data_IF_489898262090
#
_entry.id   IF_489898262090
#
_cell.length_a   1.000
_cell.length_b   1.000
_cell.length_c   1.000
_cell.angle_alpha   90.00
_cell.angle_beta   90.00
_cell.angle_gamma   90.00
#
_symmetry.space_group_name_H-M   'P 1'
#
loop_
_entity.id
_entity.type
_entity.pdbx_description
1 polymer ?
#
# COMPACT_ATOMS: atom_id res chain seq x y z
N UNK A 1 7.30 19.52 11.02
CA UNK A 1 5.72 19.23 11.09
C UNK A 1 5.57 18.42 11.90
N UNK A 2 4.67 18.46 12.58
CA UNK A 2 3.97 16.98 13.27
C UNK A 2 3.31 16.23 12.40
N UNK A 3 3.73 15.08 12.79
CA UNK A 3 3.00 14.14 12.33
C UNK A 3 2.03 13.59 12.45
N UNK A 4 0.93 13.88 12.49
CA UNK A 4 -0.23 13.62 12.32
C UNK A 4 -0.46 12.11 12.70
N UNK A 5 -1.12 11.48 14.18
CA UNK A 5 -1.03 9.87 14.82
C UNK A 5 -1.48 9.31 13.28
N UNK A 6 -2.81 9.90 12.61
CA UNK A 6 -3.48 9.46 11.82
C UNK A 6 -2.72 8.75 10.68
N UNK A 7 -1.58 9.63 10.42
CA UNK A 7 -0.71 8.66 9.02
C UNK A 7 -0.20 7.43 9.89
N UNK A 8 0.37 6.69 11.51
CA UNK A 8 0.90 5.81 11.56
C UNK A 8 -0.50 5.02 11.22
N UNK A 9 -1.97 5.73 11.97
CA UNK A 9 -2.81 4.81 11.99
C UNK A 9 -3.40 4.49 10.80
N UNK A 10 -3.18 4.92 9.42
CA UNK A 10 -3.40 5.06 8.36
C UNK A 10 -2.37 3.88 7.65
N UNK A 11 -1.39 3.85 8.29
CA UNK A 11 -0.31 3.29 7.23
C UNK A 11 -0.32 1.39 8.09
N UNK A 12 -0.70 1.27 9.24
CA UNK A 12 -1.07 0.04 9.81
C UNK A 12 -2.33 -0.26 9.00
N UNK A 13 -3.45 0.26 8.78
CA UNK A 13 -4.17 -0.11 8.05
C UNK A 13 -4.08 -0.48 6.58
N UNK A 14 -3.40 0.38 5.86
CA UNK A 14 -3.13 -0.04 4.46
C UNK A 14 -1.94 -1.59 4.83
N UNK A 15 -1.62 -1.75 5.81
CA UNK A 15 -0.81 -2.44 5.47
C UNK A 15 -0.94 -3.99 6.44
N UNK A 16 -1.76 -4.24 7.06
CA UNK A 16 -2.53 -4.89 7.97
C UNK A 16 -3.70 -5.51 7.29
N UNK A 17 -4.28 -4.44 6.14
CA UNK A 17 -5.75 -4.88 5.54
C UNK A 17 -4.97 -5.20 4.22
N UNK A 18 -4.20 -4.85 3.26
CA UNK A 18 -3.65 -5.73 2.75
C UNK A 18 -2.87 -7.48 2.84
N UNK A 19 -2.56 -7.82 4.02
CA UNK A 19 -2.01 -8.60 4.31
C UNK A 19 -3.26 -9.78 5.43
N UNK A 20 -4.44 -9.27 5.23
CA UNK A 20 -5.64 -9.88 5.44
C UNK A 20 -6.62 -10.27 4.18
N UNK A 21 -6.75 -9.42 3.16
CA UNK A 21 -6.33 -9.40 2.14
C UNK A 21 -6.15 -10.70 1.53
N UNK A 22 -4.63 -10.91 1.69
CA UNK A 22 -3.60 -12.32 0.96
C UNK A 22 -3.84 -13.59 1.82
N UNK A 23 -4.17 -13.25 3.25
CA UNK A 23 -4.53 -14.48 3.68
C UNK A 23 -6.03 -15.20 3.39
N UNK A 24 -7.18 -14.33 3.43
CA UNK A 24 -8.23 -14.34 2.65
C UNK A 24 -8.15 -15.20 1.28
N UNK A 25 -7.40 -14.56 0.51
CA UNK A 25 -7.22 -14.92 -0.60
C UNK A 25 -6.54 -16.93 -0.96
N UNK A 26 -5.55 -16.85 -0.04
CA UNK A 26 -4.88 -18.09 0.58
C UNK A 26 -6.02 -19.17 1.04
N UNK A 27 -7.20 -18.49 2.12
CA UNK A 27 -7.50 -19.54 2.61
C UNK A 27 -8.59 -19.34 1.55
N UNK A 28 -9.30 -18.89 0.09
CA UNK A 28 -9.92 -19.67 -0.87
C UNK A 28 -9.05 -20.02 -1.94
N UNK A 29 -7.82 -20.76 -1.91
CA UNK A 29 -7.33 -21.43 -2.36
C UNK A 29 -6.65 -21.06 -4.01
N UNK A 30 -6.85 -19.15 -4.01
CA UNK A 30 -6.76 -18.47 -4.75
C UNK A 30 -5.33 -18.10 -5.24
N UNK A 31 -4.26 -18.46 -4.01
CA UNK A 31 -2.91 -18.80 -4.25
C UNK A 31 -2.47 -20.48 -4.36
N UNK A 32 -3.10 -21.47 -4.13
CA UNK A 32 -2.84 -22.72 -4.32
C UNK A 32 -3.29 -22.99 -6.05
N UNK A 33 -4.59 -23.47 -5.87
CA UNK A 33 -5.71 -24.00 -7.27
C UNK A 33 -6.19 -22.91 -8.32
N UNK A 34 -6.25 -21.58 -7.67
CA UNK A 34 -7.14 -20.71 -8.65
C UNK A 34 -6.52 -20.00 -9.00
N UNK A 35 -5.18 -19.59 -9.35
CA UNK A 35 -3.56 -18.81 -9.21
C UNK A 35 -4.03 -17.53 -9.91
N UNK A 36 -4.74 -17.66 -11.49
CA UNK A 36 -5.31 -16.72 -12.47
C UNK A 36 -6.34 -16.00 -11.43
N UNK A 37 -7.48 -16.39 -10.83
CA UNK A 37 -8.18 -15.33 -9.71
C UNK A 37 -7.11 -15.12 -8.93
N UNK A 38 -6.43 -15.94 -8.50
CA UNK A 38 -5.39 -14.36 -7.19
C UNK A 38 -5.15 -13.65 -7.82
N UNK A 39 -4.29 -13.83 -9.22
CA UNK A 39 -3.76 -12.94 -9.84
C UNK A 39 -4.31 -11.52 -10.11
N UNK A 40 -6.04 -11.81 -10.32
CA UNK A 40 -6.91 -10.80 -10.53
C UNK A 40 -7.32 -10.17 -9.22
N UNK A 41 -7.64 -11.16 -8.11
CA UNK A 41 -8.17 -10.54 -7.21
C UNK A 41 -6.42 -9.20 -6.07
N UNK A 42 -5.37 -10.31 -6.37
CA UNK A 42 -4.49 -9.17 -5.72
C UNK A 42 -4.64 -7.53 -6.41
N UNK A 43 -5.20 -7.15 -7.19
CA UNK A 43 -5.75 -6.02 -7.67
C UNK A 43 -6.61 -5.08 -6.39
N UNK A 44 -7.45 -6.04 -6.37
CA UNK A 44 -8.33 -5.61 -4.58
C UNK A 44 -7.81 -4.75 -3.79
N UNK A 45 -6.58 -5.56 -3.31
CA UNK A 45 -5.62 -5.15 -2.25
C UNK A 45 -5.40 -3.46 -1.91
N UNK A 46 -4.99 -2.94 -3.42
CA UNK A 46 -4.79 -1.32 -3.81
C UNK A 46 -6.18 -0.38 -2.86
N UNK A 47 -7.01 -1.12 -2.62
CA UNK A 47 -7.61 -0.40 -2.13
C UNK A 47 -7.68 -0.27 -0.50
N UNK A 48 -6.82 -0.76 0.16
CA UNK A 48 -6.36 -0.25 1.41
C UNK A 48 -5.49 0.71 1.49
N UNK A 49 -3.85 0.95 0.63
CA UNK A 49 -3.33 1.70 0.69
C UNK A 49 -4.17 3.02 -0.02
N UNK A 50 -4.98 2.66 -1.30
CA UNK A 50 -5.87 3.85 -1.52
C UNK A 50 -6.35 4.32 -0.45
N UNK A 51 -7.37 3.94 0.36
CA UNK A 51 -8.27 4.33 1.32
C UNK A 51 -7.13 5.33 2.52
N UNK A 52 -6.28 5.06 3.35
CA UNK A 52 -5.18 4.93 3.98
C UNK A 52 -4.72 6.25 3.30
N UNK A 53 -4.00 6.67 2.15
CA UNK A 53 -3.47 7.40 1.84
C UNK A 53 -4.90 8.80 1.98
N UNK A 54 -5.38 8.68 0.68
CA UNK A 54 -6.94 9.65 1.45
C UNK A 54 -6.96 9.87 2.94
N UNK A 55 -7.53 9.10 3.43
CA UNK A 55 -7.75 9.22 5.10
C UNK A 55 -7.03 9.89 5.83
N UNK A 56 -5.28 10.03 5.72
CA UNK A 56 -4.13 10.62 6.03
C UNK A 56 -4.43 12.21 5.80
N UNK A 57 -4.47 12.11 3.97
CA UNK A 57 -4.23 13.57 3.24
C UNK A 57 -5.50 14.54 4.00
N UNK A 58 -6.74 13.79 3.97
CA UNK A 58 -7.58 14.22 4.62
C UNK A 58 -7.56 15.05 5.83
N UNK A 59 -7.35 13.90 6.74
CA UNK A 59 -6.59 14.38 8.40
C UNK A 59 -5.33 15.51 8.55
N UNK A 60 -4.96 15.17 7.41
CA UNK A 60 -3.86 16.45 7.51
C UNK A 60 -4.27 17.58 6.75
N UNK A 61 -5.17 17.71 5.78
CA UNK A 61 -5.58 19.30 5.42
C UNK A 61 -6.27 19.22 6.44
N UNK A 62 -7.47 18.91 7.32
CA UNK A 62 -8.15 19.03 8.38
C UNK A 62 -7.04 19.80 9.32
N UNK A 63 -6.15 19.39 10.26
CA UNK A 63 -4.92 19.74 11.21
C UNK A 63 -4.64 20.98 10.77
N UNK A 64 -4.75 21.32 9.09
CA UNK A 64 -3.79 22.51 8.44
C UNK A 64 -4.60 23.79 8.51
N UNK A 65 -5.78 23.74 8.89
CA UNK A 65 -6.82 25.09 8.89
C UNK A 65 -7.42 24.61 7.39
N UNK A 66 -7.40 23.23 6.73
CA UNK A 66 -8.01 23.18 6.14
C UNK A 66 -7.19 23.60 4.45
N UNK A 67 -5.76 23.61 4.85
CA UNK A 67 -4.83 24.14 3.86
C UNK A 67 -3.93 22.99 3.69
N UNK A 68 -3.71 22.47 2.36
CA UNK A 68 -2.95 21.09 2.18
C UNK A 68 -1.73 21.39 1.01
N UNK A 69 -0.64 21.94 1.16
CA UNK A 69 0.69 21.62 0.53
C UNK A 69 0.95 20.62 -0.18
N UNK A 70 1.80 20.40 -1.47
CA UNK A 70 1.88 19.58 -2.50
C UNK A 70 2.71 18.81 -1.41
N UNK A 71 3.78 19.32 -0.68
CA UNK A 71 4.91 18.70 -0.20
C UNK A 71 4.45 17.97 1.16
N UNK A 72 3.41 18.56 1.87
CA UNK A 72 2.33 17.58 2.67
C UNK A 72 2.06 16.28 2.09
N UNK A 73 1.15 16.83 1.11
CA UNK A 73 0.57 15.31 0.75
C UNK A 73 1.59 14.14 -0.03
N UNK A 74 2.78 14.88 -0.38
CA UNK A 74 3.60 13.70 -0.89
C UNK A 74 4.36 12.89 0.65
N UNK A 75 4.71 14.13 1.50
CA UNK A 75 5.24 13.29 3.12
C UNK A 75 4.70 12.62 3.41
N UNK A 76 3.05 12.69 3.26
CA UNK A 76 1.96 11.88 3.71
C UNK A 76 2.03 10.40 3.12
N UNK A 77 1.94 10.38 1.72
CA UNK A 77 1.76 9.02 0.94
C UNK A 77 3.37 8.56 1.35
N UNK A 78 4.50 8.86 1.42
CA UNK A 78 5.69 8.73 1.80
C UNK A 78 5.39 7.58 2.93
N UNK A 79 5.07 8.72 3.96
CA UNK A 79 5.24 7.87 5.73
C UNK A 79 3.84 6.88 5.65
N UNK A 80 2.86 6.95 4.82
CA UNK A 80 1.71 5.67 4.52
C UNK A 80 2.47 4.44 4.26
N UNK A 81 2.88 4.90 3.64
CA UNK A 81 4.14 3.62 2.43
C UNK A 81 5.29 3.39 3.16
N UNK A 82 5.72 3.70 3.69
CA UNK A 82 6.96 3.01 4.58
C UNK A 82 6.60 2.35 6.04
N UNK A 83 5.15 2.64 6.45
CA UNK A 83 4.98 1.74 7.52
C UNK A 83 4.58 0.45 6.86
N UNK A 84 3.50 1.16 5.91
CA UNK A 84 3.01 -0.19 4.82
C UNK A 84 3.50 -1.08 4.17
N UNK A 85 4.89 -0.95 3.53
CA UNK A 85 5.66 -1.89 2.86
C UNK A 85 6.38 -2.40 4.25
N UNK A 86 6.84 -2.25 5.63
CA UNK A 86 7.62 -2.94 6.89
C UNK A 86 6.77 -4.02 7.10
N UNK A 87 5.01 -3.89 6.98
CA UNK A 87 4.25 -4.42 7.24
C UNK A 87 4.10 -5.49 6.23
N UNK A 88 4.20 -5.02 5.34
CA UNK A 88 4.46 -5.74 3.99
C UNK A 88 5.46 -6.98 3.62
N UNK A 89 6.52 -6.50 4.12
CA UNK A 89 7.61 -7.25 4.04
C UNK A 89 8.07 -8.43 5.27
N UNK A 90 7.51 -8.06 6.51
CA UNK A 90 7.08 -9.47 7.36
C UNK A 90 6.61 -10.12 6.73
N UNK A 91 5.24 -9.64 6.75
CA UNK A 91 3.87 -10.75 6.38
C UNK A 91 4.01 -10.89 5.35
N UNK A 92 5.03 -10.89 4.28
CA UNK A 92 5.56 -11.66 2.60
C UNK A 92 6.16 -12.46 3.33
N UNK A 93 7.52 -12.17 4.40
CA UNK A 93 8.27 -12.89 4.35
C UNK A 93 8.31 -14.36 5.18
N UNK A 94 7.21 -14.23 6.19
CA UNK A 94 6.26 -15.34 7.09
C UNK A 94 5.56 -15.87 5.96
N UNK A 95 4.88 -15.38 5.14
CA UNK A 95 3.85 -16.09 3.46
C UNK A 95 4.78 -17.08 3.43
N UNK A 96 5.57 -16.77 2.82
CA UNK A 96 6.49 -17.49 1.99
C UNK A 96 7.63 -18.43 2.40
N UNK A 97 7.72 -18.06 3.54
CA UNK A 97 8.47 -19.20 4.41
C UNK A 97 7.88 -20.53 5.41
N UNK A 98 6.57 -19.84 5.85
CA UNK A 98 5.69 -20.57 7.25
C UNK A 98 4.37 -20.85 6.54
N UNK A 99 3.84 -20.11 5.82
CA UNK A 99 2.75 -19.98 5.46
C UNK A 99 2.29 -20.80 4.16
N UNK A 100 2.72 -20.38 2.52
CA UNK A 100 2.14 -20.52 2.08
C UNK A 100 3.50 -20.84 1.33
N UNK A 101 4.31 -21.94 1.62
CA UNK A 101 6.26 -21.73 1.41
C UNK A 101 6.15 -22.24 -0.65
N UNK A 102 4.63 -23.23 -0.73
CA UNK A 102 4.77 -23.57 -2.38
C UNK A 102 4.52 -22.60 -3.42
N UNK A 103 3.66 -20.93 -2.70
CA UNK A 103 3.66 -19.94 -3.76
C UNK A 103 4.11 -19.92 -4.57
N UNK A 104 5.64 -19.60 -4.27
CA UNK A 104 6.60 -19.23 -5.15
C UNK A 104 7.22 -19.97 -6.36
N UNK A 105 7.30 -21.47 -6.00
CA UNK A 105 7.27 -22.53 -6.86
C UNK A 105 6.29 -22.58 -7.57
N UNK A 106 4.92 -22.51 -7.51
CA UNK A 106 3.98 -22.18 -8.50
C UNK A 106 3.92 -21.23 -9.25
N UNK A 107 4.38 -20.43 -8.63
CA UNK A 107 4.63 -18.75 -10.29
C UNK A 107 5.57 -19.35 -11.06
N UNK A 108 6.86 -19.91 -10.19
CA UNK A 108 7.87 -20.32 -10.87
C UNK A 108 7.49 -21.32 -12.39
N UNK A 109 6.60 -22.22 -11.68
CA UNK A 109 6.27 -23.26 -12.77
C UNK A 109 5.35 -22.79 -13.64
N UNK A 110 5.05 -21.21 -13.65
CA UNK A 110 4.09 -20.46 -15.12
C UNK A 110 4.85 -19.79 -15.42
N UNK A 111 6.55 -19.73 -15.54
CA UNK A 111 7.39 -19.45 -16.06
C UNK A 111 7.36 -17.47 -15.58
N UNK A 112 6.61 -17.58 -14.51
CA UNK A 112 7.76 -16.40 -13.97
C UNK A 112 8.79 -16.62 -13.09
N UNK A 113 9.82 -15.52 -13.32
CA UNK A 113 11.07 -14.62 -13.05
C UNK A 113 10.87 -14.26 -11.40
N UNK A 114 10.45 -15.59 -10.55
CA UNK A 114 9.96 -14.55 -9.08
C UNK A 114 11.01 -15.63 -8.27
N UNK A 115 11.55 -14.89 -6.83
CA UNK A 115 12.05 -15.47 -6.03
C UNK A 115 11.91 -14.29 -4.72
N UNK A 116 11.99 -14.54 -3.48
CA UNK A 116 11.95 -13.85 -1.95
C UNK A 116 12.32 -12.53 -2.23
N UNK A 117 13.30 -12.52 -2.75
CA UNK A 117 14.08 -10.90 -2.59
C UNK A 117 13.53 -10.07 -3.80
N UNK A 118 12.93 -10.77 -4.74
CA UNK A 118 12.86 -9.88 -6.12
C UNK A 118 11.00 -9.69 -5.38
N UNK A 119 10.47 -10.54 -4.85
CA UNK A 119 8.76 -10.13 -4.30
C UNK A 119 8.94 -8.95 -2.92
N UNK A 120 10.11 -9.46 -2.51
CA UNK A 120 9.99 -8.19 -1.32
C UNK A 120 10.70 -6.94 -1.81
N UNK A 121 11.30 -7.16 -2.78
CA UNK A 121 11.92 -6.18 -3.33
C UNK A 121 10.46 -5.41 -4.05
N UNK A 122 9.99 -5.81 -4.83
CA UNK A 122 8.57 -5.55 -5.24
C UNK A 122 7.42 -5.25 -4.39
N UNK A 123 7.27 -5.49 -3.12
CA UNK A 123 6.29 -5.13 -1.84
C UNK A 123 7.01 -3.71 -1.90
N UNK A 124 8.38 -3.09 -1.33
CA UNK A 124 8.88 -2.25 -1.06
C UNK A 124 8.77 -1.31 -2.06
N UNK A 125 9.24 -1.56 -3.26
CA UNK A 125 9.25 -0.39 -4.40
C UNK A 125 7.75 -0.09 -4.71
N UNK A 126 7.02 -0.88 -4.99
CA UNK A 126 5.29 -1.31 -5.23
C UNK A 126 4.45 -0.04 -4.18
N UNK A 127 4.75 -0.44 -2.93
CA UNK A 127 4.02 0.40 -1.92
C UNK A 127 4.46 2.19 -1.97
N UNK A 128 5.89 2.16 -2.31
CA UNK A 128 6.56 3.76 -2.63
C UNK A 128 5.66 4.57 -3.78
N UNK A 129 6.06 3.45 -4.83
CA UNK A 129 5.91 4.42 -6.11
C UNK A 129 4.51 4.51 -5.88
N UNK A 130 3.27 3.42 -5.21
CA UNK A 130 1.86 3.86 -5.39
C UNK A 130 1.69 5.23 -4.18
N UNK A 131 2.09 4.86 -3.45
CA UNK A 131 2.02 6.09 -2.41
C UNK A 131 2.39 7.24 -2.94
N UNK A 132 3.35 7.40 -3.53
CA UNK A 132 3.89 8.93 -3.73
C UNK A 132 2.85 9.10 -5.50
N UNK A 133 2.73 8.11 -5.95
CA UNK A 133 1.96 8.66 -7.37
C UNK A 133 0.54 9.12 -6.71
N UNK A 134 -0.17 8.06 -6.11
CA UNK A 134 -1.42 8.32 -5.50
C UNK A 134 -1.82 9.82 -4.38
N UNK A 135 -0.90 9.83 -3.86
CA UNK A 135 -0.61 11.06 -2.70
C UNK A 135 -0.17 12.32 -3.72
N UNK A 136 0.48 12.37 -4.95
CA UNK A 136 1.26 13.55 -5.61
C UNK A 136 -0.51 14.19 -6.56
N UNK A 137 -1.05 12.83 -6.75
CA UNK A 137 -2.46 13.21 -7.36
C UNK A 137 -3.67 13.30 -7.11
N UNK A 138 -3.87 12.92 -5.97
CA UNK A 138 -4.54 13.59 -4.83
C UNK A 138 -4.22 14.63 -4.44
N UNK A 139 -2.59 14.31 -3.79
CA UNK A 139 -2.57 16.04 -3.42
C UNK A 139 -2.93 17.19 -4.82
N UNK A 140 -3.03 16.92 -5.80
CA UNK A 140 -3.04 18.01 -6.93
C UNK A 140 -4.50 18.23 -6.58
N UNK A 141 -5.32 17.83 -6.57
CA UNK A 141 -6.84 17.86 -6.18
C UNK A 141 -7.35 18.54 -5.09
N UNK A 142 -6.88 17.85 -4.33
CA UNK A 142 -6.98 18.19 -2.70
C UNK A 142 -6.65 19.75 -2.29
N UNK A 143 -5.45 19.76 -3.07
CA UNK A 143 -4.58 21.39 -2.78
C UNK A 143 -5.35 22.48 -2.45
N UNK A 144 -5.66 23.30 -1.51
CA UNK A 144 -6.62 24.48 -1.68
C UNK A 144 -5.78 25.30 -1.91
N UNK A 145 -6.47 26.11 -3.24
CA UNK A 145 -5.23 26.91 -4.27
C UNK A 145 -5.76 28.40 -3.31
N UNK A 146 -4.31 28.55 -2.66
CA UNK A 146 -3.99 29.89 -2.27
C UNK A 146 -4.08 31.12 -3.72
N UNK A 147 -4.58 31.91 -3.76
CA UNK A 147 -4.39 33.32 -4.36
C UNK A 147 -3.59 33.27 -5.79
N UNK A 148 -4.70 32.87 -7.13
CA UNK A 148 -5.08 32.88 -8.29
C UNK A 148 -5.73 33.76 -8.53
N UNK A 149 -6.00 34.79 -7.76
CA UNK A 149 -6.99 35.79 -8.48
C UNK A 149 -7.08 37.05 -7.07
N UNK A 150 -5.83 37.55 -7.13
CA UNK A 150 -6.03 39.22 -6.20
C UNK A 150 -4.97 39.48 -5.80
#
# INVERSE_FOLDING_TARGET
MRFNPITTYAGMFAGIGAALWTMFEYAMGWHNEHLETGAMTGFVAIMFPTAAILWALRATKRSNGDRLTLKQALMCGVAVSAISAAIGVIFFYVYYTSINPAFLDAMRARGQEVDMTTQLTAVVMGSFMFGILLSAVAGLFMRTRGEAAK
#
